data_IF_316568269828
#
_entry.id   IF_316568269828
#
_cell.length_a   1.000
_cell.length_b   1.000
_cell.length_c   1.000
_cell.angle_alpha   90.00
_cell.angle_beta   90.00
_cell.angle_gamma   90.00
#
_symmetry.space_group_name_H-M   'P 1'
#
loop_
_entity.id
_entity.type
_entity.pdbx_description
1 polymer ?
#
# COMPACT_ATOMS: atom_id res chain seq x y z
N UNK A 1 -17.91 -12.61 -6.30
CA UNK A 1 -18.61 -11.86 -4.76
C UNK A 1 -17.57 -11.32 -4.31
N UNK A 2 -17.53 -10.31 -4.32
CA UNK A 2 -16.33 -9.12 -3.69
C UNK A 2 -17.37 -8.91 -1.99
N UNK A 3 -16.62 -9.73 -1.19
CA UNK A 3 -16.60 -10.07 0.12
C UNK A 3 -15.73 -8.67 1.02
N UNK A 4 -16.76 -7.34 1.01
CA UNK A 4 -16.12 -7.07 2.19
C UNK A 4 -14.44 -7.18 3.01
N UNK A 5 -13.36 -6.40 1.90
CA UNK A 5 -12.19 -6.11 2.96
C UNK A 5 -12.08 -5.02 3.08
N UNK A 6 -12.32 -4.49 4.37
CA UNK A 6 -12.03 -3.12 5.01
C UNK A 6 -11.51 -2.31 4.63
N UNK A 7 -10.00 -2.93 4.19
CA UNK A 7 -8.80 -2.19 3.69
C UNK A 7 -9.34 -1.35 2.92
N UNK A 8 -9.28 -2.53 1.64
CA UNK A 8 -9.80 -1.89 0.17
C UNK A 8 -11.07 -1.51 0.29
N UNK A 9 -12.10 -1.50 0.71
CA UNK A 9 -13.18 -0.24 0.83
C UNK A 9 -12.59 0.71 1.13
N UNK A 10 -12.06 0.75 1.83
CA UNK A 10 -11.29 2.86 2.47
C UNK A 10 -10.00 2.91 1.44
N UNK A 11 -9.60 2.06 0.82
CA UNK A 11 -8.36 2.74 -0.39
C UNK A 11 -9.47 3.25 -1.14
N UNK A 12 -10.58 2.60 -1.62
CA UNK A 12 -11.38 3.07 -3.20
C UNK A 12 -11.98 4.49 -2.03
N UNK A 13 -12.35 4.50 -1.45
CA UNK A 13 -13.58 5.71 -0.72
C UNK A 13 -12.48 6.83 -0.76
N UNK A 14 -11.22 6.53 -0.50
CA UNK A 14 -10.33 7.84 -0.18
C UNK A 14 -10.05 8.38 -1.41
N UNK A 15 -10.10 7.14 -2.76
CA UNK A 15 -9.86 7.60 -3.78
C UNK A 15 -7.95 7.45 -4.58
N UNK A 16 -7.78 6.86 -3.51
CA UNK A 16 -5.81 6.29 -3.80
C UNK A 16 -5.29 5.84 -4.90
N UNK A 17 -6.89 5.21 -5.89
CA UNK A 17 -6.43 4.50 -6.94
C UNK A 17 -5.23 5.41 -8.09
N UNK A 18 -6.38 7.04 -7.55
CA UNK A 18 -5.94 8.04 -8.69
C UNK A 18 -4.67 8.67 -7.99
N UNK A 19 -3.96 8.12 -6.69
CA UNK A 19 -2.93 8.96 -6.06
C UNK A 19 -1.70 9.27 -7.35
N UNK A 20 -1.52 7.99 -8.16
CA UNK A 20 -0.39 7.81 -8.85
C UNK A 20 0.81 7.99 -8.18
N UNK A 21 2.21 8.43 -8.65
CA UNK A 21 3.41 8.67 -8.29
C UNK A 21 3.71 9.21 -6.45
N UNK A 22 2.33 9.93 -6.42
CA UNK A 22 2.45 10.61 -5.48
C UNK A 22 1.65 9.93 -4.14
N UNK A 23 1.34 8.98 -4.35
CA UNK A 23 0.65 8.02 -3.16
C UNK A 23 1.32 8.14 -2.05
N UNK A 24 2.59 7.84 -1.50
CA UNK A 24 3.15 7.91 0.12
C UNK A 24 2.77 8.76 0.45
N UNK A 25 2.79 10.23 0.13
CA UNK A 25 2.84 11.55 -0.05
C UNK A 25 1.09 12.43 0.28
N UNK A 26 0.33 11.35 0.15
CA UNK A 26 -1.00 11.72 -0.03
C UNK A 26 -1.55 11.59 1.14
N UNK A 27 -2.08 12.86 1.92
CA UNK A 27 -3.04 12.50 3.40
C UNK A 27 -3.25 11.16 4.05
N UNK A 28 -4.37 11.08 2.62
CA UNK A 28 -5.26 10.45 2.70
C UNK A 28 -4.51 8.69 2.57
N UNK A 29 -3.40 8.99 1.98
CA UNK A 29 -2.54 7.29 2.37
C UNK A 29 -2.27 7.11 3.63
N UNK A 30 -1.58 8.01 3.98
CA UNK A 30 -1.59 7.98 6.10
C UNK A 30 -2.76 7.27 6.63
N UNK A 31 -3.83 8.58 6.17
CA UNK A 31 -5.25 8.01 7.42
C UNK A 31 -5.49 5.93 6.41
N UNK A 32 -5.64 5.72 5.43
CA UNK A 32 -5.56 4.54 5.26
C UNK A 32 -4.76 3.34 5.61
N UNK A 33 -3.12 3.74 5.88
CA UNK A 33 -2.57 2.78 5.92
C UNK A 33 -2.02 3.01 7.64
N UNK A 34 -2.95 3.81 8.21
CA UNK A 34 -2.68 3.35 9.91
C UNK A 34 -3.89 2.90 10.37
N UNK A 35 -5.00 2.98 9.34
CA UNK A 35 -6.48 1.85 9.59
C UNK A 35 -5.94 0.55 9.21
N UNK A 36 -5.38 0.52 8.38
CA UNK A 36 -4.47 -1.01 7.88
C UNK A 36 -4.10 -1.49 9.20
N UNK A 37 -2.79 -0.76 9.64
CA UNK A 37 -2.23 -0.84 11.01
C UNK A 37 -3.51 -1.40 11.62
N UNK A 38 -3.97 -0.45 12.27
CA UNK A 38 -4.94 -1.28 13.54
C UNK A 38 -5.75 -2.15 12.85
N UNK A 39 -6.33 -2.69 12.04
CA UNK A 39 -7.01 -3.78 11.36
C UNK A 39 -6.17 -4.92 11.57
N UNK A 40 -5.06 -4.60 11.19
CA UNK A 40 -4.02 -5.97 10.83
C UNK A 40 -2.59 -5.87 11.34
N UNK A 41 -2.28 -5.64 12.50
CA UNK A 41 -1.36 -5.01 13.16
C UNK A 41 -0.10 -5.65 12.59
N UNK A 42 -0.26 -7.17 12.88
CA UNK A 42 0.86 -8.43 12.30
C UNK A 42 1.29 -8.30 11.07
N UNK A 43 0.45 -8.39 10.09
CA UNK A 43 0.39 -7.99 8.60
C UNK A 43 0.23 -7.12 7.91
N UNK A 44 0.16 -6.07 8.42
CA UNK A 44 -0.36 -4.70 7.94
C UNK A 44 0.13 -4.37 6.65
N UNK A 45 1.62 -4.48 6.18
CA UNK A 45 2.23 -4.24 4.92
C UNK A 45 1.83 -5.21 3.72
N UNK A 46 1.49 -6.95 4.54
CA UNK A 46 1.19 -7.51 2.79
C UNK A 46 -0.51 -7.57 2.75
N UNK A 47 -1.29 -6.92 3.77
CA UNK A 47 -2.74 -6.52 3.53
C UNK A 47 -2.71 -5.29 2.54
N UNK A 48 -1.62 -4.39 2.85
CA UNK A 48 -1.85 -2.66 2.30
C UNK A 48 -0.92 -3.50 1.06
N UNK A 49 0.15 -4.10 0.58
CA UNK A 49 0.50 -4.53 -0.43
C UNK A 49 -0.50 -5.00 -1.78
N UNK A 50 -1.06 -6.65 -0.64
CA UNK A 50 -1.97 -7.00 -1.23
C UNK A 50 -3.39 -5.97 -1.99
N UNK A 51 -3.77 -4.70 -1.29
CA UNK A 51 -4.91 -4.06 -1.62
C UNK A 51 -4.23 -2.79 -2.74
N UNK A 52 -2.79 -2.87 -3.03
CA UNK A 52 -2.13 -1.95 -4.17
C UNK A 52 -2.12 -2.55 -5.25
N UNK A 53 -1.65 -3.98 -5.06
CA UNK A 53 -1.61 -4.71 -6.46
C UNK A 53 -2.60 -5.09 -7.25
N UNK A 54 -4.20 -4.85 -6.62
CA UNK A 54 -5.15 -4.61 -7.46
C UNK A 54 -5.33 -3.11 -8.40
N UNK A 55 -4.10 -2.45 -8.20
CA UNK A 55 -4.94 -1.18 -8.78
C UNK A 55 -3.28 -0.47 -9.10
N UNK A 56 -2.29 -0.87 -9.34
CA UNK A 56 -0.90 -0.73 -9.54
C UNK A 56 -0.24 -1.82 -9.82
N UNK A 57 0.34 -1.76 -11.45
CA UNK A 57 1.17 -3.05 -11.78
C UNK A 57 2.47 -3.44 -10.69
N UNK A 58 2.94 -4.50 -10.59
CA UNK A 58 3.79 -4.63 -9.61
C UNK A 58 5.21 -3.84 -10.31
N UNK A 59 5.21 -3.58 -11.51
CA UNK A 59 6.34 -2.28 -11.73
C UNK A 59 6.16 -0.86 -11.63
N UNK A 60 4.85 -0.54 -11.76
CA UNK A 60 4.48 0.64 -11.36
C UNK A 60 5.11 1.18 -9.46
N UNK A 61 4.10 0.19 -8.86
CA UNK A 61 4.52 -0.31 -7.36
C UNK A 61 5.35 -0.16 -6.84
N UNK A 62 6.53 -0.85 -7.72
CA UNK A 62 8.04 -0.95 -7.25
C UNK A 62 8.60 0.63 -7.02
N UNK A 63 8.73 1.41 -8.53
CA UNK A 63 9.06 2.56 -8.59
C UNK A 63 8.58 3.61 -7.64
N UNK A 64 7.13 3.21 -7.16
CA UNK A 64 6.57 4.56 -6.22
C UNK A 64 7.10 4.15 -5.46
N UNK A 65 7.15 2.61 -4.24
CA UNK A 65 7.94 2.58 -3.29
C UNK A 65 9.72 3.47 -2.88
N UNK A 66 9.96 3.14 -4.04
CA UNK A 66 11.54 3.00 -4.29
C UNK A 66 11.88 4.55 -4.05
N UNK A 67 11.12 5.23 -4.82
CA UNK A 67 10.89 7.06 -4.66
C UNK A 67 10.68 7.44 -3.82
N UNK A 68 9.91 6.55 -2.54
CA UNK A 68 10.11 6.69 -1.14
C UNK A 68 10.93 6.68 -0.57
N UNK A 69 11.50 5.88 -0.26
CA UNK A 69 12.56 5.37 0.46
C UNK A 69 13.69 6.61 0.58
N UNK A 70 13.28 8.12 0.83
CA UNK A 70 13.68 9.39 1.55
C UNK A 70 12.93 9.98 2.82
N UNK A 71 13.04 10.93 3.27
CA UNK A 71 12.91 11.58 4.22
C UNK A 71 11.79 10.72 4.99
N UNK A 72 10.70 11.55 5.59
CA UNK A 72 9.56 10.74 6.12
C UNK A 72 8.31 9.54 5.72
N UNK A 73 8.57 9.45 4.60
CA UNK A 73 7.90 8.21 4.02
C UNK A 73 8.66 7.41 3.49
N UNK A 74 10.40 7.14 3.96
CA UNK A 74 11.17 6.17 3.82
C UNK A 74 10.93 4.78 4.96
N UNK A 75 10.56 4.54 5.94
CA UNK A 75 9.71 3.53 6.56
C UNK A 75 8.63 2.68 6.02
N UNK A 76 8.21 3.36 5.76
CA UNK A 76 6.56 2.70 5.24
C UNK A 76 6.92 2.68 3.71
N UNK A 77 7.96 3.15 2.81
CA UNK A 77 8.36 2.34 1.82
C UNK A 77 9.15 1.33 1.80
N UNK A 78 9.98 1.41 3.04
CA UNK A 78 11.05 0.41 2.90
C UNK A 78 9.98 -1.20 3.32
N UNK A 79 8.90 -1.36 4.16
CA UNK A 79 8.27 -2.10 4.87
C UNK A 79 7.32 -3.08 3.58
N UNK A 80 6.79 -1.45 2.81
CA UNK A 80 5.68 -1.92 1.56
C UNK A 80 6.51 -2.78 0.77
N UNK A 81 7.85 -2.42 0.45
CA UNK A 81 8.72 -2.59 -0.49
C UNK A 81 9.08 -4.34 -0.48
N UNK A 82 9.38 -4.45 1.30
CA UNK A 82 9.63 -5.83 1.59
C UNK A 82 8.47 -6.68 1.11
N UNK A 83 7.60 -6.34 1.74
CA UNK A 83 6.10 -6.74 1.54
C UNK A 83 6.09 -7.46 0.17
N UNK A 84 6.39 -6.34 -0.81
CA UNK A 84 6.10 -6.51 -2.76
C UNK A 84 6.92 -7.85 -2.96
N UNK A 85 7.75 -7.74 -2.31
CA UNK A 85 9.21 -8.78 -2.91
C UNK A 85 8.60 -9.88 -2.43
N UNK A 86 8.44 -10.06 -1.00
CA UNK A 86 7.59 -11.60 -0.33
C UNK A 86 6.76 -12.24 -1.44
N UNK A 87 5.71 -11.27 -2.01
CA UNK A 87 4.47 -11.88 -2.55
C UNK A 87 5.03 -12.24 -4.13
N UNK A 88 5.84 -11.98 -4.39
CA UNK A 88 6.49 -12.71 -5.49
C UNK A 88 6.93 -13.51 -5.59
N UNK A 89 7.28 -13.76 -3.91
CA UNK A 89 7.77 -15.51 -3.68
C UNK A 89 6.93 -16.35 -3.71
N UNK A 90 5.38 -15.41 -3.48
CA UNK A 90 4.45 -16.47 -2.79
C UNK A 90 3.45 -16.63 -4.35
N UNK A 91 3.80 -16.53 -5.72
CA UNK A 91 3.57 -16.54 -6.57
C UNK A 91 3.67 -17.61 -7.47
#
# INVERSE_FOLDING_TARGET
>A
MFGNNPVEYAFRKYGLMKAEDNLLKHKKFNKWFTQTKKLYPLVYNEKAVSTLLRYYSDSKLYKILNAGKVGSTKDVAEGLQNALRKSWLSK
#
